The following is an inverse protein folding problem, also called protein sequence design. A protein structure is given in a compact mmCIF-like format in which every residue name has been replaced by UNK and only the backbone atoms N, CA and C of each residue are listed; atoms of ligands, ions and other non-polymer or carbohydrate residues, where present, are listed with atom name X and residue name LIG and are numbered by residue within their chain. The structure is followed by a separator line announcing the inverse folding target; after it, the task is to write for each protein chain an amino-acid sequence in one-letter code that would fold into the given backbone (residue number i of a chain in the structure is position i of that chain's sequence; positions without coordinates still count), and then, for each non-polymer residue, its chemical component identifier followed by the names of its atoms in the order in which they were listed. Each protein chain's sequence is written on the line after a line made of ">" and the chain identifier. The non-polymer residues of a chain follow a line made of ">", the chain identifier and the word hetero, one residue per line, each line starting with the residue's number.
data_IF_342703411477
#
_entry.id   IF_342703411477
#
_cell.length_a   1.000
_cell.length_b   1.000
_cell.length_c   1.000
_cell.angle_alpha   90.00
_cell.angle_beta   90.00
_cell.angle_gamma   90.00
#
_symmetry.space_group_name_H-M   'P 1'
#
loop_
_entity.id
_entity.type
_entity.pdbx_description
1 polymer ?
#
# COMPACT_ATOMS: atom_id res chain seq x y z
N UNK A 1 20.60 -22.94 -11.16
CA UNK A 1 20.69 -21.84 -9.89
C UNK A 1 19.43 -20.91 -11.12
N UNK A 2 17.95 -20.71 -10.64
CA UNK A 2 17.22 -20.26 -11.30
C UNK A 2 17.72 -18.33 -11.63
N UNK A 3 17.25 -18.04 -12.46
CA UNK A 3 17.61 -16.56 -12.84
C UNK A 3 15.94 -16.39 -12.29
N UNK A 4 16.45 -15.37 -11.04
CA UNK A 4 15.30 -14.31 -10.48
C UNK A 4 16.09 -13.19 -11.27
N UNK A 5 15.45 -12.92 -12.16
CA UNK A 5 15.39 -11.72 -12.97
C UNK A 5 14.86 -10.63 -11.89
N UNK A 6 15.76 -9.69 -11.07
CA UNK A 6 15.39 -8.34 -10.80
C UNK A 6 13.67 -7.96 -11.41
N UNK A 7 12.75 -8.20 -11.13
CA UNK A 7 11.53 -7.62 -11.51
C UNK A 7 11.98 -5.85 -11.01
N UNK A 8 12.64 -5.15 -11.72
CA UNK A 8 12.47 -4.01 -11.79
C UNK A 8 10.89 -3.57 -11.59
N UNK A 9 10.75 -3.58 -10.43
CA UNK A 9 9.32 -3.03 -9.74
C UNK A 9 9.66 -1.69 -9.87
N UNK A 10 8.62 -0.57 -10.51
CA UNK A 10 8.63 0.59 -10.45
C UNK A 10 7.15 1.18 -9.93
N UNK A 11 6.35 0.13 -9.34
CA UNK A 11 5.47 0.62 -9.15
C UNK A 11 4.51 -0.29 -8.53
N UNK A 12 3.47 0.08 -7.50
CA UNK A 12 2.70 -0.48 -6.31
C UNK A 12 1.70 -0.30 -7.34
N UNK A 13 0.64 -1.56 -7.36
CA UNK A 13 -1.03 -0.84 -7.27
C UNK A 13 -1.82 -0.84 -6.06
N UNK A 14 -2.28 0.40 -5.79
CA UNK A 14 -2.93 0.30 -4.47
C UNK A 14 -4.57 0.64 -4.96
N UNK A 15 -5.68 0.24 -3.81
CA UNK A 15 -6.79 0.39 -3.60
C UNK A 15 -7.22 1.15 -2.47
N UNK A 16 -7.64 2.69 -2.85
CA UNK A 16 -8.05 3.68 -1.79
C UNK A 16 -9.57 3.72 -2.19
N UNK A 17 -10.68 3.50 -1.05
CA UNK A 17 -11.48 3.73 -0.22
C UNK A 17 -12.09 5.38 -0.31
N UNK A 18 -13.32 5.68 -0.12
CA UNK A 18 -13.99 7.15 -0.01
C UNK A 18 -14.06 8.09 0.99
N UNK A 19 -12.94 7.46 1.35
CA UNK A 19 -12.20 8.78 2.40
C UNK A 19 -10.50 8.64 2.59
N UNK A 20 -9.85 7.84 1.09
CA UNK A 20 -8.57 8.27 0.64
C UNK A 20 -7.70 7.03 1.78
N UNK A 21 -8.28 6.64 2.25
CA UNK A 21 -7.33 5.15 3.02
C UNK A 21 -7.47 4.04 2.29
N UNK A 22 -6.07 3.71 2.39
CA UNK A 22 -5.56 2.39 1.61
C UNK A 22 -5.93 1.19 2.06
N UNK A 23 -7.06 0.62 1.58
CA UNK A 23 -7.59 -0.69 2.18
C UNK A 23 -7.08 -1.73 1.09
N UNK A 24 -6.18 -1.48 0.00
CA UNK A 24 -5.21 -2.83 -0.49
C UNK A 24 -4.06 -2.45 -1.27
N UNK A 25 -3.39 -3.17 -1.08
CA UNK A 25 -2.23 -2.88 -2.22
C UNK A 25 -1.43 -4.64 -3.35
N UNK A 26 -1.35 -4.55 -4.46
CA UNK A 26 -0.07 -5.21 -4.94
C UNK A 26 0.92 -4.75 -5.69
N UNK A 27 2.04 -5.89 -5.31
CA UNK A 27 3.87 -5.78 -6.03
C UNK A 27 3.40 -6.44 -7.44
N UNK A 28 2.73 -7.36 -7.67
CA UNK A 28 2.35 -8.25 -8.67
C UNK A 28 1.28 -7.93 -8.92
N UNK A 29 0.94 -7.85 -10.19
CA UNK A 29 -0.78 -7.70 -10.60
C UNK A 29 -1.04 -6.75 -10.34
N UNK A 30 -2.59 -6.63 -10.17
CA UNK A 30 -2.98 -5.15 -9.15
C UNK A 30 -4.77 -5.79 -8.66
N UNK A 31 -4.90 -4.67 -7.67
CA UNK A 31 -6.40 -4.63 -6.68
C UNK A 31 -7.39 -3.62 -7.57
N UNK A 32 -7.22 -3.67 -8.86
CA UNK A 32 -7.91 -2.63 -9.23
C UNK A 32 -8.12 -1.38 -9.01
N UNK A 33 -6.91 -0.93 -8.69
CA UNK A 33 -7.04 0.36 -7.74
C UNK A 33 -5.38 1.13 -8.84
N UNK A 34 -5.12 2.22 -8.13
CA UNK A 34 -4.29 3.25 -9.01
C UNK A 34 -2.75 2.70 -8.83
N UNK A 35 -1.91 2.67 -9.97
CA UNK A 35 -0.04 2.39 -9.41
C UNK A 35 0.19 3.65 -9.32
N UNK A 36 1.36 3.39 -8.44
CA UNK A 36 1.81 4.74 -7.94
C UNK A 36 3.26 4.07 -8.34
N UNK A 37 4.40 5.33 -8.01
CA UNK A 37 5.67 4.46 -7.99
C UNK A 37 6.00 4.49 -6.51
N UNK A 38 7.07 3.53 -6.18
CA UNK A 38 7.75 2.59 -5.30
C UNK A 38 8.61 4.21 -4.39
N UNK A 39 8.80 5.11 -5.10
CA UNK A 39 9.82 5.49 -4.65
C UNK A 39 8.83 6.86 -3.26
N UNK A 40 7.52 6.80 -3.56
CA UNK A 40 6.68 7.15 -3.06
C UNK A 40 6.31 6.92 -1.62
N UNK A 41 6.22 5.44 -1.56
CA UNK A 41 6.59 4.56 -0.65
C UNK A 41 6.78 4.81 0.44
N UNK A 42 6.65 4.67 1.81
CA UNK A 42 6.96 4.81 3.32
C UNK A 42 7.90 3.36 2.90
N UNK A 43 8.85 3.87 3.52
CA UNK A 43 9.49 2.45 3.52
C UNK A 43 9.40 1.32 4.34
N UNK A 44 8.70 1.61 5.50
CA UNK A 44 7.77 0.58 6.42
C UNK A 44 6.61 0.16 5.78
N UNK A 45 6.06 0.34 4.81
CA UNK A 45 4.89 0.30 4.45
C UNK A 45 4.30 -0.91 3.63
N UNK A 46 5.37 -1.96 3.03
CA UNK A 46 4.71 -3.13 2.96
C UNK A 46 5.32 -4.07 4.53
N UNK A 47 6.16 -3.61 5.28
CA UNK A 47 6.03 -4.75 6.73
C UNK A 47 5.17 -3.95 7.45
N UNK A 48 4.68 -2.82 7.62
CA UNK A 48 3.54 -2.37 8.88
C UNK A 48 2.11 -2.16 8.05
N UNK A 49 2.28 -2.93 6.95
CA UNK A 49 0.52 -2.63 6.32
C UNK A 49 -0.35 -3.26 6.65
N UNK A 50 -1.11 -2.11 7.45
CA UNK A 50 -2.42 -2.89 7.84
C UNK A 50 -3.60 -2.22 6.87
N UNK A 51 -4.77 -2.35 7.05
CA UNK A 51 -6.30 -1.47 6.18
C UNK A 51 -6.19 -0.41 7.12
N UNK A 52 -6.54 0.39 6.30
CA UNK A 52 -6.72 2.21 6.77
C UNK A 52 -5.53 2.43 7.51
N UNK A 53 -4.62 2.18 7.81
CA UNK A 53 -3.20 2.49 8.75
C UNK A 53 -2.96 3.69 7.85
N UNK A 54 -2.36 3.46 6.74
CA UNK A 54 -2.70 4.47 5.67
C UNK A 54 -3.39 5.05 4.57
N UNK A 55 -2.76 6.56 4.28
CA UNK A 55 -3.99 7.47 3.51
C UNK A 55 -3.23 7.80 2.10
N UNK A 56 -3.80 8.04 1.50
CA UNK A 56 -3.30 8.54 -0.29
C UNK A 56 -3.64 9.22 -0.90
N UNK A 57 -3.05 10.54 -0.26
CA UNK A 57 -3.58 12.18 -0.55
C UNK A 57 -2.80 13.06 -1.62
N UNK A 58 -3.21 13.33 -2.73
CA UNK A 58 -2.17 14.21 -3.42
C UNK A 58 -1.37 13.77 -3.70
N UNK A 59 -0.72 12.53 -4.53
CA UNK A 59 0.12 11.83 -4.59
C UNK A 59 1.01 11.64 -3.64
N UNK A 60 0.81 11.71 -1.92
CA UNK A 60 1.31 11.23 -1.25
C UNK A 60 1.23 9.90 -0.33
N UNK A 61 1.71 9.18 0.30
CA UNK A 61 1.19 8.56 1.50
C UNK A 61 1.15 9.15 2.67
N UNK A 62 0.64 9.09 3.78
CA UNK A 62 0.93 9.50 5.10
C UNK A 62 -0.22 8.54 5.98
N UNK A 63 0.61 8.23 7.61
CA UNK A 63 -0.37 7.48 8.55
C UNK A 63 -1.50 8.52 8.27
N UNK A 64 -2.69 7.09 8.84
CA UNK A 64 -3.63 7.56 8.88
C UNK A 64 -4.00 8.24 10.47
N UNK A 65 -3.95 9.63 11.06
CA UNK A 65 -4.29 9.67 12.63
C UNK A 65 -5.36 9.35 13.02
N UNK A 66 -6.51 8.83 12.49
CA UNK A 66 -7.85 8.24 12.97
C UNK A 66 -7.75 6.74 13.07
N UNK A 67 -6.60 6.09 12.74
CA UNK A 67 -6.57 4.93 12.48
C UNK A 67 -6.79 3.71 14.03
N UNK A 68 -7.44 3.12 13.94
CA UNK A 68 -7.79 2.19 14.67
C UNK A 68 -7.69 0.35 14.54
N UNK A 69 -6.76 0.01 15.29
CA UNK A 69 -6.35 -1.54 15.39
C UNK A 69 -7.79 -2.39 15.25
N UNK A 70 -7.77 -3.20 14.08
CA UNK A 70 -8.57 -4.30 14.29
C UNK A 70 -8.81 -4.82 15.59
N UNK A 71 -9.86 -5.24 16.63
CA UNK A 71 -9.38 -5.76 17.76
C UNK A 71 -10.07 -7.10 17.29
N UNK A 72 -9.21 -8.03 17.98
CA UNK A 72 -8.91 -8.98 18.01
C UNK A 72 -10.06 -10.13 18.57
N UNK A 73 -10.87 -10.78 18.43
CA UNK A 73 -12.07 -11.15 19.06
C UNK A 73 -11.00 -12.81 19.21
N UNK A 74 -10.33 -12.77 20.51
CA UNK A 74 -9.72 -14.23 20.50
C UNK A 74 -11.04 -15.37 20.94
#
# INVERSE_FOLDING_TARGET
>A
MGIMKEKNIKTVNIKVNDKNEIIAYAIIGGVNGIDISIDVLPADFIENFDSKYYLYVDGNIKTNPDYVAPEIHL
#
